data_IF_444186337247
#
_entry.id   IF_444186337247
#
_cell.length_a   1.000
_cell.length_b   1.000
_cell.length_c   1.000
_cell.angle_alpha   90.00
_cell.angle_beta   90.00
_cell.angle_gamma   90.00
#
_symmetry.space_group_name_H-M   'P 1'
#
loop_
_entity.id
_entity.type
_entity.pdbx_description
1 polymer ?
#
# COMPACT_ATOMS: atom_id res chain seq x y z
N UNK A 1 6.57 -29.66 -67.14
CA UNK A 1 6.55 -30.26 -65.67
C UNK A 1 7.29 -29.11 -65.03
N UNK A 2 6.71 -27.65 -64.48
CA UNK A 2 7.09 -26.91 -63.77
C UNK A 2 6.65 -26.59 -62.76
N UNK A 3 7.29 -27.19 -61.35
CA UNK A 3 6.12 -26.95 -60.00
C UNK A 3 6.21 -25.35 -59.36
N UNK A 4 4.74 -25.37 -59.20
CA UNK A 4 4.85 -23.95 -58.37
C UNK A 4 4.94 -24.61 -56.85
N UNK A 5 5.71 -23.60 -56.42
CA UNK A 5 5.93 -23.66 -54.70
C UNK A 5 5.41 -22.33 -54.18
N UNK A 6 4.18 -23.08 -53.64
CA UNK A 6 3.35 -22.13 -52.73
C UNK A 6 4.07 -21.63 -51.35
N UNK A 7 4.50 -20.67 -51.58
CA UNK A 7 5.09 -19.67 -49.86
C UNK A 7 3.87 -19.66 -48.66
N UNK A 8 3.86 -20.35 -47.69
CA UNK A 8 2.90 -20.21 -46.73
C UNK A 8 3.48 -19.18 -45.46
N UNK A 9 2.92 -18.32 -45.57
CA UNK A 9 3.20 -17.41 -44.68
C UNK A 9 2.19 -17.33 -43.35
N UNK A 10 3.40 -18.17 -42.49
CA UNK A 10 3.26 -17.71 -40.82
C UNK A 10 2.99 -16.36 -40.10
N UNK A 11 1.49 -16.01 -39.93
CA UNK A 11 1.19 -15.00 -39.24
C UNK A 11 1.18 -15.67 -37.82
N UNK A 12 2.46 -14.54 -37.15
CA UNK A 12 3.06 -15.40 -35.72
C UNK A 12 1.67 -13.45 -34.85
N UNK A 13 0.68 -14.39 -34.69
CA UNK A 13 0.16 -13.00 -33.63
C UNK A 13 0.85 -13.10 -32.11
N UNK A 14 1.09 -11.66 -31.92
CA UNK A 14 1.65 -11.27 -30.86
C UNK A 14 0.28 -10.82 -30.21
N UNK A 15 0.20 -12.08 -28.86
CA UNK A 15 -0.62 -11.58 -28.06
C UNK A 15 0.29 -10.11 -27.00
N UNK A 16 -0.33 -9.22 -26.93
CA UNK A 16 0.24 -7.93 -26.08
C UNK A 16 0.22 -8.80 -24.55
N UNK A 17 0.78 -8.19 -23.95
CA UNK A 17 0.47 -8.70 -22.54
C UNK A 17 -0.17 -7.45 -21.87
N UNK A 18 -2.33 -7.97 -21.34
CA UNK A 18 -3.03 -6.96 -20.56
C UNK A 18 -2.42 -6.57 -19.76
N UNK A 19 -2.04 -5.50 -19.36
CA UNK A 19 -1.23 -4.68 -18.52
C UNK A 19 -2.65 -4.44 -17.47
N UNK A 20 -2.95 -4.95 -16.30
CA UNK A 20 -3.57 -4.80 -15.24
C UNK A 20 -3.96 -3.75 -14.86
N UNK A 21 -5.15 -2.48 -15.21
CA UNK A 21 -5.22 -1.15 -14.84
C UNK A 21 -5.51 -1.39 -13.01
N UNK A 22 -3.87 -0.68 -12.49
CA UNK A 22 -3.98 -0.47 -11.20
C UNK A 22 -4.98 0.33 -10.49
N UNK A 23 -5.66 -0.21 -9.10
CA UNK A 23 -6.98 0.55 -9.17
C UNK A 23 -6.39 2.27 -8.33
N UNK A 24 -7.21 3.06 -8.21
CA UNK A 24 -6.68 4.42 -7.57
C UNK A 24 -6.24 4.45 -6.60
N UNK A 25 -5.53 5.14 -6.25
CA UNK A 25 -5.25 4.97 -4.45
C UNK A 25 -6.31 5.11 -3.17
N UNK A 26 -7.38 5.42 -3.48
CA UNK A 26 -8.76 5.70 -2.77
C UNK A 26 -9.52 4.58 -3.38
N UNK A 27 -9.58 4.17 -4.08
CA UNK A 27 -9.99 2.85 -4.60
C UNK A 27 -8.97 1.19 -3.82
N UNK A 28 -8.06 1.32 -3.94
CA UNK A 28 -7.10 0.19 -2.95
C UNK A 28 -7.48 0.60 -1.82
N UNK A 29 -7.65 1.67 -0.93
CA UNK A 29 -8.05 1.89 0.31
C UNK A 29 -9.10 1.32 0.85
N UNK A 30 -10.26 1.71 -0.58
CA UNK A 30 -11.79 1.18 -0.08
C UNK A 30 -11.78 -0.40 -0.07
N UNK A 31 -11.07 -0.69 -1.05
CA UNK A 31 -10.93 -2.43 -1.22
C UNK A 31 -10.50 -2.77 0.30
N UNK A 32 -9.40 -2.48 0.53
CA UNK A 32 -8.73 -2.93 2.06
C UNK A 32 -9.41 -2.94 3.22
N UNK A 33 -10.29 -1.41 3.47
CA UNK A 33 -11.53 -0.96 4.30
C UNK A 33 -12.45 -2.17 4.18
N UNK A 34 -13.00 -3.14 2.96
CA UNK A 34 -14.04 -3.63 2.85
C UNK A 34 -14.96 -4.19 3.62
N UNK A 35 -16.02 -3.99 4.10
CA UNK A 35 -16.87 -4.91 5.38
C UNK A 35 -16.35 -4.21 6.70
N UNK A 36 -15.65 -3.03 7.13
CA UNK A 36 -14.93 -2.64 8.16
C UNK A 36 -16.01 -1.27 8.30
N UNK A 37 -16.11 -0.68 9.78
CA UNK A 37 -16.78 0.75 10.22
C UNK A 37 -15.12 1.38 10.33
N UNK A 38 -15.03 2.46 10.48
CA UNK A 38 -14.17 3.39 11.03
C UNK A 38 -14.77 3.79 12.42
N UNK A 39 -13.84 4.14 13.49
CA UNK A 39 -13.88 4.65 14.98
C UNK A 39 -13.73 5.51 15.16
N UNK A 40 -13.72 6.47 15.95
CA UNK A 40 -13.12 7.75 16.54
C UNK A 40 -11.36 7.92 16.34
N UNK A 41 -11.38 8.68 15.74
CA UNK A 41 -9.73 8.65 15.20
C UNK A 41 -8.84 9.20 16.65
N UNK A 42 -7.55 8.11 17.02
CA UNK A 42 -6.71 8.05 18.32
C UNK A 42 -5.33 8.44 17.40
N UNK A 43 -4.78 8.77 18.59
CA UNK A 43 -3.42 9.73 18.51
C UNK A 43 -1.90 8.90 18.80
N UNK A 44 -2.57 7.52 19.15
CA UNK A 44 -1.86 6.52 19.52
C UNK A 44 -2.21 5.13 19.15
N UNK A 45 -1.42 4.30 18.88
CA UNK A 45 -1.73 2.83 18.69
C UNK A 45 -0.36 2.00 18.92
N UNK A 46 -0.84 0.97 19.81
CA UNK A 46 0.36 0.04 20.29
C UNK A 46 1.35 -0.57 19.49
N UNK A 47 2.56 -0.68 18.90
CA UNK A 47 3.45 -1.14 18.66
C UNK A 47 3.97 -2.64 18.76
N UNK A 48 3.63 -3.05 18.26
CA UNK A 48 4.24 -4.85 18.56
C UNK A 48 4.89 -5.27 17.49
N UNK A 49 6.10 -6.39 17.20
CA UNK A 49 6.92 -6.86 16.74
C UNK A 49 6.28 -7.24 15.36
N UNK A 50 4.94 -7.91 15.89
CA UNK A 50 3.90 -8.75 14.54
C UNK A 50 2.93 -8.11 14.13
N UNK A 51 3.08 -6.37 14.60
CA UNK A 51 2.38 -5.53 13.05
C UNK A 51 2.35 -5.42 11.60
N UNK A 52 1.66 -6.09 11.02
CA UNK A 52 2.22 -5.46 9.21
C UNK A 52 1.31 -4.52 9.00
N UNK A 53 2.57 -3.84 8.17
CA UNK A 53 1.93 -2.40 7.78
C UNK A 53 1.38 -3.19 6.43
N UNK A 54 0.66 -1.82 5.55
CA UNK A 54 0.54 -2.14 4.24
C UNK A 54 0.59 -0.57 3.63
N UNK A 55 1.27 -0.16 2.64
CA UNK A 55 1.48 0.92 2.20
C UNK A 55 0.36 0.88 1.19
N UNK A 56 -0.47 1.79 1.48
CA UNK A 56 -1.14 2.50 -0.10
C UNK A 56 -0.77 3.91 -0.54
N UNK A 57 0.25 3.59 -2.12
CA UNK A 57 0.48 4.47 -2.92
C UNK A 57 -0.25 5.43 -2.96
N UNK A 58 0.64 6.76 -2.80
CA UNK A 58 0.42 7.90 -3.16
C UNK A 58 -1.06 8.43 -1.38
N UNK A 59 -1.38 7.34 -0.43
CA UNK A 59 -2.04 7.88 -0.11
C UNK A 59 -2.29 7.71 1.75
N UNK A 60 -1.99 6.45 2.03
CA UNK A 60 -2.03 6.04 3.17
C UNK A 60 -1.16 4.75 3.85
N UNK A 61 -0.70 4.81 5.37
CA UNK A 61 -0.16 3.77 5.78
C UNK A 61 -1.16 3.27 6.50
N UNK A 62 -1.50 1.76 6.53
CA UNK A 62 -2.30 0.72 7.21
C UNK A 62 -1.73 -0.14 8.10
N UNK A 63 -1.81 0.01 9.79
CA UNK A 63 -0.81 -0.76 10.45
C UNK A 63 -2.45 -2.29 10.78
N UNK A 64 -2.16 -3.19 10.93
CA UNK A 64 -2.80 -4.08 11.34
C UNK A 64 -2.32 -4.55 13.13
N UNK A 65 -3.45 -4.27 14.00
CA UNK A 65 -3.01 -4.95 15.30
C UNK A 65 -4.41 -5.34 15.87
N UNK A 66 -4.17 -6.76 15.78
CA UNK A 66 -5.00 -7.84 16.23
C UNK A 66 -6.02 -7.86 15.37
N UNK A 67 -7.08 -7.77 15.57
CA UNK A 67 -8.52 -7.76 14.46
C UNK A 67 -8.58 -6.33 13.70
N UNK A 68 -8.39 -5.23 14.39
CA UNK A 68 -7.84 -3.76 13.67
C UNK A 68 -7.40 -3.40 13.13
N UNK A 69 -7.51 -2.85 11.84
CA UNK A 69 -6.95 -2.06 10.90
C UNK A 69 -6.43 -0.54 11.48
N UNK A 70 -5.57 0.16 11.33
CA UNK A 70 -5.79 1.82 11.86
C UNK A 70 -5.08 2.41 10.99
N UNK A 71 -5.86 3.39 10.03
CA UNK A 71 -5.17 4.11 8.93
C UNK A 71 -4.80 5.37 9.42
N UNK A 72 -3.32 5.56 9.02
CA UNK A 72 -2.73 7.12 9.32
C UNK A 72 -3.00 7.70 7.55
N UNK A 73 -3.15 9.05 7.92
CA UNK A 73 -3.03 9.43 6.43
C UNK A 73 -1.96 10.40 6.67
N UNK A 74 -0.86 10.36 6.45
CA UNK A 74 0.59 11.60 6.63
C UNK A 74 0.15 12.79 6.58
N UNK A 75 0.64 13.59 7.33
CA UNK A 75 0.36 15.25 6.98
C UNK A 75 1.10 15.95 6.13
N UNK A 76 1.86 15.28 5.82
CA UNK A 76 2.80 15.41 4.48
C UNK A 76 3.47 14.67 3.66
N UNK A 77 3.36 14.89 2.40
CA UNK A 77 4.20 13.93 1.63
C UNK A 77 3.61 12.53 1.24
N UNK A 78 2.60 11.99 2.02
CA UNK A 78 1.64 10.91 1.26
C UNK A 78 1.66 10.70 -0.17
N UNK A 79 1.61 11.25 -0.88
CA UNK A 79 2.01 11.24 -2.26
C UNK A 79 3.22 10.44 -2.86
N UNK A 80 4.32 10.60 -2.54
CA UNK A 80 5.17 9.73 -1.88
C UNK A 80 5.03 8.45 -2.15
N UNK A 81 4.09 7.95 -1.00
CA UNK A 81 4.13 6.56 -0.45
C UNK A 81 4.06 5.92 -1.79
N UNK A 82 4.84 4.57 -1.95
CA UNK A 82 4.71 2.91 -2.96
C UNK A 82 4.51 2.06 -2.18
N UNK A 83 4.06 0.86 -2.63
CA UNK A 83 3.47 -0.13 -2.07
C UNK A 83 4.69 -1.10 -2.19
N UNK A 84 5.67 -0.80 -3.10
CA UNK A 84 7.26 -1.65 -3.05
C UNK A 84 8.06 -1.05 -2.25
N UNK A 85 7.83 -0.04 -1.50
CA UNK A 85 8.88 0.82 -0.26
C UNK A 85 8.74 -0.05 0.74
N UNK A 86 9.56 -0.36 1.88
CA UNK A 86 9.67 -0.38 2.82
C UNK A 86 9.53 0.51 4.09
N UNK A 87 8.92 0.30 5.05
CA UNK A 87 8.63 1.77 6.08
C UNK A 87 9.97 1.46 7.22
N UNK A 88 10.75 2.88 7.97
CA UNK A 88 11.59 2.30 8.64
C UNK A 88 10.94 3.56 9.22
N UNK A 89 10.66 3.08 10.72
CA UNK A 89 9.99 3.90 11.89
C UNK A 89 10.94 3.74 13.06
N UNK A 90 11.25 5.02 13.30
CA UNK A 90 12.37 5.56 14.12
C UNK A 90 11.32 6.03 15.38
N UNK A 91 10.56 4.82 16.50
CA UNK A 91 9.99 5.04 17.29
C UNK A 91 10.64 5.11 18.56
N UNK A 92 10.53 5.59 19.50
CA UNK A 92 10.57 5.95 20.79
C UNK A 92 9.74 5.51 21.85
N UNK A 93 9.46 4.52 22.36
CA UNK A 93 8.67 3.92 23.32
C UNK A 93 8.23 2.65 22.81
N UNK A 94 6.73 2.17 23.41
CA UNK A 94 5.64 1.77 22.85
C UNK A 94 4.62 1.48 21.85
N UNK A 95 4.66 3.40 21.64
CA UNK A 95 3.56 3.38 20.70
C UNK A 95 3.70 4.17 19.92
N UNK A 96 3.05 4.00 18.57
CA UNK A 96 3.74 4.70 17.47
C UNK A 96 1.94 6.04 17.09
N UNK A 97 2.51 6.74 17.24
CA UNK A 97 2.04 8.45 17.46
C UNK A 97 1.85 9.22 16.82
N UNK A 98 0.94 10.08 16.16
CA UNK A 98 0.50 11.15 15.56
C UNK A 98 2.22 12.37 15.63
N UNK A 99 2.14 12.16 15.00
CA UNK A 99 3.90 13.28 14.41
C UNK A 99 5.25 12.43 14.91
N UNK A 100 5.16 10.70 14.68
CA UNK A 100 6.34 10.21 14.95
C UNK A 100 6.68 10.70 13.09
N UNK A 101 8.09 10.42 13.40
CA UNK A 101 8.82 10.38 11.91
C UNK A 101 8.61 8.98 11.37
N UNK A 102 7.79 8.83 10.10
CA UNK A 102 9.01 7.46 9.32
C UNK A 102 9.19 7.78 8.25
N UNK A 103 10.47 6.65 7.41
CA UNK A 103 10.69 6.71 6.48
C UNK A 103 10.74 5.72 5.18
N UNK A 104 10.72 6.03 4.20
CA UNK A 104 10.37 4.94 3.22
C UNK A 104 11.60 4.59 3.05
N UNK A 105 11.95 3.59 2.57
CA UNK A 105 13.56 3.02 1.67
C UNK A 105 13.10 2.15 0.90
N UNK A 106 13.41 2.66 -0.85
CA UNK A 106 13.34 1.82 -2.13
C UNK A 106 13.83 0.21 -1.70
N UNK A 107 13.84 -0.99 -1.56
CA UNK A 107 14.07 -2.20 -1.21
C UNK A 107 15.56 -2.44 -1.91
N UNK A 108 14.97 -1.88 -3.55
CA UNK A 108 16.13 -2.59 -4.76
C UNK A 108 17.45 -1.34 -4.92
N UNK A 109 17.12 -0.19 -4.67
CA UNK A 109 18.21 1.09 -4.94
C UNK A 109 18.28 1.50 -3.23
N UNK A 110 18.40 0.80 -2.34
CA UNK A 110 18.70 1.18 -0.92
C UNK A 110 18.50 2.71 -0.79
N UNK A 111 17.72 3.80 -1.35
CA UNK A 111 17.91 5.16 -1.27
C UNK A 111 16.39 5.24 -0.42
N UNK A 112 17.03 5.83 0.54
CA UNK A 112 15.89 6.34 1.56
C UNK A 112 15.03 7.52 0.71
N UNK A 113 13.83 7.27 1.44
CA UNK A 113 12.38 8.68 0.92
C UNK A 113 12.86 9.90 2.02
N UNK A 114 12.04 10.42 1.55
CA UNK A 114 11.40 11.66 2.43
C UNK A 114 10.94 11.31 3.75
N UNK A 115 10.85 12.58 4.57
CA UNK A 115 10.36 12.11 6.06
C UNK A 115 9.27 12.16 6.16
N UNK A 116 8.21 11.16 6.58
CA UNK A 116 6.69 11.09 6.64
C UNK A 116 6.15 11.80 8.18
N UNK A 117 5.69 13.01 8.49
CA UNK A 117 5.01 13.32 9.30
C UNK A 117 3.53 12.30 9.76
N UNK A 118 3.43 11.31 10.96
CA UNK A 118 2.49 11.06 10.65
C UNK A 118 1.16 11.78 11.23
N UNK A 119 -0.07 11.68 10.11
CA UNK A 119 -1.41 11.81 10.77
C UNK A 119 -1.86 11.34 12.33
N UNK A 120 -3.43 11.70 12.59
CA UNK A 120 -4.17 10.63 13.32
C UNK A 120 -4.21 9.49 12.71
N UNK A 121 -4.48 8.04 13.55
CA UNK A 121 -5.01 6.87 13.42
C UNK A 121 -6.58 6.50 13.15
N UNK A 122 -6.91 6.17 12.12
CA UNK A 122 -8.33 5.87 11.99
C UNK A 122 -8.79 4.53 12.75
N UNK A 123 -9.22 3.85 13.67
CA UNK A 123 -9.67 2.57 13.87
C UNK A 123 -10.61 1.52 12.97
N UNK A 124 -10.84 0.89 12.03
CA UNK A 124 -11.44 0.58 11.79
C UNK A 124 -11.77 -1.17 12.10
N UNK A 125 -12.72 -1.47 12.31
CA UNK A 125 -13.16 -3.19 12.83
C UNK A 125 -14.13 -3.60 12.18
N UNK A 126 -14.10 -5.12 11.86
CA UNK A 126 -15.21 -5.66 11.21
C UNK A 126 -16.24 -5.44 11.83
N UNK A 127 -17.26 -5.01 10.80
CA UNK A 127 -18.33 -5.11 11.08
C UNK A 127 -18.84 -6.66 11.38
N UNK A 128 -20.37 -6.95 12.35
CA UNK A 128 -20.79 -7.68 12.80
C UNK A 128 -21.09 -8.92 12.24
N UNK A 129 -21.53 -8.69 11.10
CA UNK A 129 -21.86 -9.93 9.98
C UNK A 129 -20.89 -9.91 8.29
N UNK A 130 -19.53 -10.48 8.64
CA UNK A 130 -19.05 -10.00 7.82
C UNK A 130 -17.32 -11.09 8.15
#
# INVERSE_FOLDING_TARGET
MKSLLTLAALSVTFAAPAQAKRLSPDAQLADLLKGRVAGAPVQCIPTNVTNSQQIVTGRAIVWRVGSKLYVNVPRARAETLRDDDVLITQQWGSQLCRNDQVRTMNPMSRIPGGVLLLGDFVPYTKSAGG
#
